data_IF_787323324894
#
_entry.id   IF_787323324894
#
_cell.length_a   1.000
_cell.length_b   1.000
_cell.length_c   1.000
_cell.angle_alpha   90.00
_cell.angle_beta   90.00
_cell.angle_gamma   90.00
#
_symmetry.space_group_name_H-M   'P 1'
#
loop_
_entity.id
_entity.type
_entity.pdbx_description
1 polymer ?
#
# COMPACT_ATOMS: atom_id res chain seq x y z
N UNK A 1 3.19 -0.09 -28.54
CA UNK A 1 2.88 1.09 -30.26
C UNK A 1 1.96 2.57 -30.58
N UNK A 2 2.75 3.10 -30.00
CA UNK A 2 1.89 4.38 -30.68
C UNK A 2 1.75 4.87 -32.16
N UNK A 3 1.21 3.85 -32.66
CA UNK A 3 0.87 4.06 -34.23
C UNK A 3 -0.17 4.88 -34.64
N UNK A 4 0.10 6.27 -33.99
CA UNK A 4 -1.09 7.33 -35.75
C UNK A 4 -0.88 8.61 -35.16
N UNK A 5 -0.10 9.34 -36.07
CA UNK A 5 -0.04 11.11 -36.13
C UNK A 5 -1.84 11.28 -36.02
N UNK A 6 -2.32 11.16 -34.84
CA UNK A 6 -3.71 12.31 -34.27
C UNK A 6 -3.03 13.75 -34.48
N UNK A 7 -4.26 14.51 -35.35
CA UNK A 7 -3.22 15.87 -35.06
C UNK A 7 -4.15 16.74 -34.06
N UNK A 8 -4.86 16.15 -33.16
CA UNK A 8 -5.67 15.94 -31.88
C UNK A 8 -4.46 15.92 -30.47
N UNK A 9 -4.73 16.39 -29.91
CA UNK A 9 -4.12 16.33 -28.11
C UNK A 9 -4.51 14.88 -27.62
N UNK A 10 -4.35 13.80 -27.13
CA UNK A 10 -5.11 12.72 -26.20
C UNK A 10 -3.61 12.89 -25.04
N UNK A 11 -4.74 12.72 -23.85
CA UNK A 11 -4.44 12.07 -22.66
C UNK A 11 -4.89 10.19 -22.94
N UNK A 12 -3.67 9.82 -22.14
CA UNK A 12 -4.09 8.55 -22.36
C UNK A 12 -3.27 7.88 -21.33
N UNK A 13 -4.68 7.00 -20.05
CA UNK A 13 -3.82 6.74 -18.67
C UNK A 13 -4.01 5.47 -19.24
N UNK A 14 -3.26 5.10 -18.26
CA UNK A 14 -3.08 3.04 -18.37
C UNK A 14 -2.67 3.01 -16.62
N UNK A 15 -3.16 1.63 -16.58
CA UNK A 15 -3.42 1.39 -14.69
C UNK A 15 -2.88 -0.21 -14.89
N UNK A 16 -1.83 -0.54 -13.78
CA UNK A 16 -1.63 -2.35 -14.23
C UNK A 16 -1.72 -2.65 -12.42
N UNK A 17 -2.54 -3.64 -12.29
CA UNK A 17 -2.77 -3.86 -10.80
C UNK A 17 -1.68 -5.33 -10.14
N UNK A 18 -1.27 -5.56 -11.16
CA UNK A 18 -0.82 -7.13 -11.34
C UNK A 18 0.86 -7.47 -10.44
N UNK A 19 1.69 -6.18 -10.92
CA UNK A 19 2.85 -5.80 -9.82
C UNK A 19 2.59 -6.00 -7.93
N UNK A 20 1.70 -5.32 -7.81
CA UNK A 20 0.85 -5.44 -6.43
C UNK A 20 0.55 -6.38 -5.85
N UNK A 21 -0.08 -7.43 -6.67
CA UNK A 21 -0.95 -8.66 -6.70
C UNK A 21 0.08 -9.38 -6.16
N UNK A 22 1.44 -9.64 -7.22
CA UNK A 22 2.26 -10.32 -6.97
C UNK A 22 3.10 -10.12 -5.95
N UNK A 23 3.37 -8.72 -5.51
CA UNK A 23 4.10 -8.66 -4.38
C UNK A 23 3.18 -9.25 -3.12
N UNK A 24 1.73 -8.87 -3.21
CA UNK A 24 1.51 -9.42 -1.86
C UNK A 24 0.97 -11.02 -1.92
N UNK A 25 1.08 -11.93 -2.41
CA UNK A 25 1.49 -13.00 -2.58
C UNK A 25 2.62 -13.85 -2.66
N UNK A 26 3.14 -13.00 -2.72
CA UNK A 26 4.86 -13.81 -2.72
C UNK A 26 6.17 -13.26 -2.56
N UNK A 27 5.84 -11.83 -1.88
CA UNK A 27 6.27 -10.95 -1.00
C UNK A 27 7.75 -10.09 -2.20
N UNK A 28 8.03 -8.64 -1.68
CA UNK A 28 8.87 -7.93 -2.62
C UNK A 28 10.02 -9.03 -3.28
N UNK A 29 10.73 -9.89 -2.76
CA UNK A 29 12.39 -10.26 -2.64
C UNK A 29 11.84 -11.45 -3.76
N UNK A 30 10.59 -11.81 -4.16
CA UNK A 30 10.58 -13.38 -4.70
C UNK A 30 10.82 -13.13 -6.46
N UNK A 31 11.69 -14.13 -6.58
CA UNK A 31 12.23 -14.43 -8.01
C UNK A 31 10.97 -13.47 -9.40
N UNK A 32 9.79 -14.32 -8.90
CA UNK A 32 8.34 -13.84 -9.96
C UNK A 32 8.30 -12.47 -9.81
N UNK A 33 8.07 -11.96 -8.67
CA UNK A 33 8.39 -10.80 -8.23
C UNK A 33 9.28 -9.64 -9.17
N UNK A 34 10.54 -10.08 -8.99
CA UNK A 34 11.50 -9.32 -9.82
C UNK A 34 11.57 -9.54 -11.28
N UNK A 35 10.99 -10.74 -11.66
CA UNK A 35 11.06 -11.04 -13.05
C UNK A 35 9.78 -10.09 -13.90
N UNK A 36 8.36 -9.63 -13.03
CA UNK A 36 7.63 -9.38 -13.54
C UNK A 36 8.07 -7.83 -14.03
N UNK A 37 8.82 -7.27 -12.62
CA UNK A 37 9.49 -5.66 -12.36
C UNK A 37 10.26 -5.93 -13.64
N UNK A 38 11.80 -6.44 -14.14
CA UNK A 38 11.83 -6.24 -15.40
C UNK A 38 11.11 -6.35 -16.51
N UNK A 39 10.01 -7.00 -16.17
CA UNK A 39 9.23 -6.69 -17.96
C UNK A 39 8.39 -5.60 -17.79
N UNK A 40 8.18 -5.27 -16.69
CA UNK A 40 7.55 -3.36 -16.69
C UNK A 40 8.55 -2.86 -17.21
N UNK A 41 9.74 -2.54 -16.48
CA UNK A 41 10.53 -1.70 -17.12
C UNK A 41 11.26 -1.65 -18.75
N UNK A 42 11.04 -3.50 -19.34
CA UNK A 42 11.02 -3.27 -20.62
C UNK A 42 10.32 -3.02 -21.61
N UNK A 43 8.76 -2.96 -21.12
CA UNK A 43 7.65 -2.43 -21.70
C UNK A 43 7.77 -0.65 -21.54
N UNK A 44 8.16 0.12 -20.42
CA UNK A 44 8.26 1.04 -20.56
C UNK A 44 9.56 1.62 -21.51
N UNK A 45 10.19 1.04 -21.32
CA UNK A 45 11.87 1.56 -22.05
C UNK A 45 10.92 1.52 -23.77
N UNK A 46 10.57 0.60 -23.93
CA UNK A 46 9.85 0.24 -25.62
C UNK A 46 8.80 1.20 -26.01
N UNK A 47 7.85 2.20 -25.06
CA UNK A 47 6.28 2.82 -25.35
C UNK A 47 7.69 3.99 -25.16
N UNK A 48 8.62 4.27 -24.32
CA UNK A 48 9.45 5.57 -24.47
C UNK A 48 10.28 5.79 -25.66
N UNK A 49 11.00 4.42 -26.19
CA UNK A 49 11.58 4.45 -27.30
C UNK A 49 10.69 4.91 -28.32
N UNK A 50 9.44 4.43 -29.07
CA UNK A 50 7.95 4.67 -29.55
C UNK A 50 7.49 5.62 -29.51
N UNK A 51 7.58 6.63 -28.29
CA UNK A 51 7.51 7.96 -28.11
C UNK A 51 8.31 9.10 -28.95
N UNK A 52 9.47 8.63 -29.27
CA UNK A 52 10.70 9.50 -29.31
C UNK A 52 10.63 10.07 -30.79
N UNK A 53 10.98 11.38 -31.16
CA UNK A 53 10.37 11.76 -31.81
C UNK A 53 9.09 12.69 -32.33
N UNK A 54 8.08 12.23 -31.20
CA UNK A 54 6.75 12.86 -31.13
C UNK A 54 6.67 13.60 -30.16
N UNK A 55 5.30 14.59 -29.81
CA UNK A 55 5.30 16.09 -28.98
C UNK A 55 4.73 15.24 -27.79
N UNK A 56 5.29 13.91 -27.06
CA UNK A 56 4.46 12.93 -26.01
C UNK A 56 4.91 13.42 -24.80
N UNK A 57 4.58 13.18 -23.84
CA UNK A 57 5.11 13.65 -22.39
C UNK A 57 4.80 12.09 -21.59
N UNK A 58 5.57 11.61 -21.83
CA UNK A 58 5.43 10.36 -20.86
C UNK A 58 5.36 10.52 -19.34
N UNK A 59 4.65 9.88 -18.42
CA UNK A 59 4.64 10.32 -16.60
C UNK A 59 4.56 8.65 -16.32
N UNK A 60 5.29 7.97 -15.78
CA UNK A 60 5.69 6.66 -14.84
C UNK A 60 5.39 7.01 -13.31
N UNK A 61 4.38 6.62 -12.74
CA UNK A 61 3.83 6.99 -11.48
C UNK A 61 3.32 5.63 -10.55
N UNK A 62 3.63 5.29 -9.43
CA UNK A 62 2.81 4.09 -8.80
C UNK A 62 2.48 5.40 -7.53
N UNK A 63 1.24 4.65 -6.68
CA UNK A 63 0.45 5.26 -5.63
C UNK A 63 1.65 4.73 -4.15
N UNK A 64 2.06 3.66 -4.36
CA UNK A 64 2.76 3.10 -3.22
C UNK A 64 3.57 2.12 -3.72
N UNK A 65 4.84 1.81 -2.15
CA UNK A 65 5.71 0.55 -2.54
C UNK A 65 5.03 -0.29 -1.41
N UNK A 66 6.15 -1.71 -1.58
CA UNK A 66 5.60 -2.54 -0.83
C UNK A 66 6.99 -2.84 0.10
N UNK A 67 6.39 -3.43 1.40
CA UNK A 67 7.18 -4.31 2.38
C UNK A 67 6.88 -5.44 2.92
N UNK A 68 7.77 -6.38 2.75
CA UNK A 68 7.91 -7.73 3.62
C UNK A 68 7.19 -7.35 4.86
N UNK A 69 6.68 -8.34 5.39
CA UNK A 69 6.03 -8.82 7.03
C UNK A 69 6.56 -9.97 7.35
N UNK A 70 6.78 -10.48 8.69
CA UNK A 70 7.44 -11.58 9.06
C UNK A 70 6.22 -11.77 10.14
N UNK A 71 6.14 -13.22 10.60
CA UNK A 71 5.20 -13.38 11.29
C UNK A 71 5.37 -12.36 13.17
N UNK A 72 6.27 -12.20 13.17
CA UNK A 72 7.18 -11.64 14.47
C UNK A 72 7.02 -9.95 14.48
N UNK A 73 6.54 -9.39 13.68
CA UNK A 73 6.16 -8.03 12.90
C UNK A 73 4.31 -8.04 13.21
N UNK A 74 3.85 -8.98 13.26
CA UNK A 74 2.11 -8.96 13.54
C UNK A 74 1.71 -9.21 15.25
N UNK A 75 0.44 -8.11 15.09
CA UNK A 75 -0.24 -8.16 16.49
C UNK A 75 -1.26 -8.12 16.26
N UNK A 76 -1.71 -9.28 16.98
CA UNK A 76 -3.34 -9.59 17.15
C UNK A 76 -3.98 -8.98 18.53
N UNK A 77 -5.27 -7.85 17.86
CA UNK A 77 -5.65 -7.43 18.90
C UNK A 77 -6.04 -8.32 20.50
N UNK A 78 -6.55 -9.67 19.82
CA UNK A 78 -7.21 -10.24 20.94
C UNK A 78 -5.75 -10.76 22.22
N UNK A 79 -4.36 -10.31 21.63
CA UNK A 79 -3.36 -10.61 22.55
C UNK A 79 -3.16 -9.44 23.27
N UNK A 80 -3.58 -8.32 23.16
CA UNK A 80 -3.58 -6.92 23.91
C UNK A 80 -4.68 -7.09 24.96
N UNK A 81 -4.75 -7.38 26.37
CA UNK A 81 -5.26 -7.74 27.51
C UNK A 81 -6.51 -6.56 27.65
N UNK A 82 -7.77 -6.45 27.57
CA UNK A 82 -8.65 -5.02 27.38
C UNK A 82 -8.99 -4.05 26.38
N UNK A 83 -8.23 -4.52 25.78
CA UNK A 83 -7.93 -3.50 23.90
C UNK A 83 -9.52 -3.80 23.36
N UNK A 84 -10.33 -4.87 23.42
CA UNK A 84 -11.24 -5.55 22.67
C UNK A 84 -12.64 -4.73 23.66
N UNK A 85 -12.52 -4.70 24.76
CA UNK A 85 -13.62 -4.22 25.46
C UNK A 85 -13.70 -2.64 25.67
N UNK A 86 -12.31 -1.89 24.96
CA UNK A 86 -12.71 -0.76 25.03
C UNK A 86 -13.19 -0.39 22.91
N UNK A 87 -12.99 -1.02 22.55
CA UNK A 87 -14.08 -0.96 21.13
C UNK A 87 -15.55 -0.84 21.63
N UNK A 88 -15.78 0.18 20.35
CA UNK A 88 -17.95 -0.04 20.23
C UNK A 88 -17.62 -0.60 18.59
N UNK A 89 -16.76 -1.32 17.91
CA UNK A 89 -17.16 -1.60 16.90
C UNK A 89 -15.61 -2.41 16.61
N UNK A 90 -15.33 -3.70 16.26
CA UNK A 90 -13.69 -3.72 15.64
C UNK A 90 -13.04 -2.78 14.77
N UNK A 91 -11.44 -2.87 15.32
CA UNK A 91 -10.81 -1.90 14.11
C UNK A 91 -11.03 -1.78 12.62
N UNK A 92 -11.15 -0.41 12.17
CA UNK A 92 -11.18 -0.78 10.52
C UNK A 92 -9.92 0.18 10.29
N UNK A 93 -10.35 0.41 9.00
CA UNK A 93 -8.76 1.23 7.98
C UNK A 93 -7.71 -0.04 7.39
N UNK A 94 -6.65 0.31 7.51
CA UNK A 94 -5.70 -0.60 6.50
C UNK A 94 -4.31 -0.75 7.98
N UNK A 95 -3.43 -2.24 7.80
CA UNK A 95 -3.12 -1.99 9.05
C UNK A 95 -1.23 -1.17 9.51
N UNK A 96 -1.24 -0.21 8.48
CA UNK A 96 -0.56 1.02 8.70
C UNK A 96 -1.19 1.76 9.89
N UNK A 97 -2.39 2.52 10.11
CA UNK A 97 -2.94 3.85 10.04
C UNK A 97 -4.38 2.43 10.12
N UNK A 98 -4.40 1.95 11.67
CA UNK A 98 -5.66 1.61 12.15
C UNK A 98 -6.70 2.68 12.78
N UNK A 99 -8.24 2.84 12.29
CA UNK A 99 -9.42 3.62 13.52
C UNK A 99 -10.02 2.67 14.35
N UNK A 100 -9.65 3.35 15.46
CA UNK A 100 -10.38 2.98 16.79
C UNK A 100 -11.64 3.58 17.15
N UNK A 101 -13.20 3.15 17.16
CA UNK A 101 -14.05 3.61 18.12
C UNK A 101 -14.26 2.85 19.46
N UNK A 102 -13.96 3.88 19.84
CA UNK A 102 -13.73 3.95 21.22
C UNK A 102 -14.93 4.14 22.29
N UNK A 103 -15.39 3.21 23.13
CA UNK A 103 -16.71 3.43 23.88
C UNK A 103 -16.59 4.51 25.40
N UNK A 104 -17.19 5.34 25.23
CA UNK A 104 -17.24 6.59 25.82
C UNK A 104 -16.55 6.33 27.56
N UNK A 105 -17.19 5.41 28.08
CA UNK A 105 -16.69 4.47 29.27
C UNK A 105 -15.21 4.25 29.27
N UNK A 106 -14.91 3.75 28.31
CA UNK A 106 -13.77 3.37 28.05
C UNK A 106 -12.34 4.06 27.44
N UNK A 107 -12.82 5.44 26.91
CA UNK A 107 -11.46 5.97 26.71
C UNK A 107 -10.71 6.31 27.83
N UNK A 108 -10.49 6.38 28.81
CA UNK A 108 -9.38 6.49 30.08
C UNK A 108 -8.62 4.99 29.88
N UNK A 109 -8.98 3.85 29.82
CA UNK A 109 -8.35 2.56 29.42
C UNK A 109 -7.92 2.55 28.18
N UNK A 110 -8.34 2.68 26.98
CA UNK A 110 -8.12 2.81 25.80
C UNK A 110 -6.63 3.37 26.08
N UNK A 111 -6.62 4.43 26.08
CA UNK A 111 -5.15 5.88 26.13
C UNK A 111 -4.49 5.22 27.03
N UNK A 112 -4.62 4.36 28.42
CA UNK A 112 -3.38 3.69 29.17
C UNK A 112 -3.21 2.57 28.49
N UNK A 113 -3.88 1.82 27.39
CA UNK A 113 -3.36 0.74 26.81
C UNK A 113 -2.52 1.24 25.20
N UNK A 114 -2.67 2.43 25.09
CA UNK A 114 -1.94 2.75 24.14
C UNK A 114 -0.53 3.29 24.74
N UNK A 115 -0.56 4.27 25.52
CA UNK A 115 0.55 4.60 25.84
C UNK A 115 1.52 3.73 26.71
N UNK A 116 1.12 2.87 26.91
CA UNK A 116 2.03 1.63 28.09
C UNK A 116 2.75 0.64 26.92
N UNK A 117 0.78 -0.36 26.92
CA UNK A 117 1.47 -1.57 26.17
C UNK A 117 1.78 -0.90 24.39
N UNK A 118 1.14 -0.51 23.95
CA UNK A 118 1.04 0.36 22.40
C UNK A 118 2.33 0.84 21.98
N UNK A 119 2.56 1.56 22.56
CA UNK A 119 3.70 2.64 22.54
C UNK A 119 4.99 2.28 21.95
N UNK A 120 5.44 1.12 22.40
CA UNK A 120 6.35 0.05 21.40
C UNK A 120 5.98 -0.04 19.76
N UNK A 121 5.22 0.25 19.26
CA UNK A 121 4.40 -0.71 18.21
C UNK A 121 3.88 0.94 17.66
N UNK A 122 3.23 1.38 18.13
CA UNK A 122 2.39 2.64 17.24
C UNK A 122 2.22 4.24 17.74
N UNK A 123 1.92 4.90 17.03
CA UNK A 123 1.81 6.03 17.33
C UNK A 123 0.44 5.91 17.74
N UNK A 124 -0.48 6.54 19.06
CA UNK A 124 -1.78 7.29 19.09
C UNK A 124 -1.87 8.22 18.64
N UNK A 125 -2.46 8.66 17.67
CA UNK A 125 -3.58 10.44 18.08
C UNK A 125 -4.62 10.20 18.05
N UNK A 126 -5.18 11.13 18.76
CA UNK A 126 -6.98 11.25 20.24
C UNK A 126 -7.41 12.07 19.08
#
# INVERSE_FOLDING_TARGET
>A
MIKSKSKERRFIHAYMDEFDSIQHFNGVNCDKTNLLFKDIDREIQALAESAKGTNTKLIVVSDHGMIDHTKESQLWLKDIPGLEECLTIPITGEPRVVDCFVRPRKVKDFKKIMETTMSKYCWYFP
#
